data_IF_576139930419
#
_entry.id   IF_576139930419
#
_cell.length_a   1.000
_cell.length_b   1.000
_cell.length_c   1.000
_cell.angle_alpha   90.00
_cell.angle_beta   90.00
_cell.angle_gamma   90.00
#
_symmetry.space_group_name_H-M   'P 1'
#
loop_
_entity.id
_entity.type
_entity.pdbx_description
1 polymer ?
#
# COMPACT_ATOMS: atom_id res chain seq x y z
N UNK A 1 8.29 29.58 25.73
CA UNK A 1 8.09 28.70 24.51
C UNK A 1 9.36 28.01 24.01
N UNK A 2 9.78 26.56 24.63
CA UNK A 2 11.02 26.46 23.93
C UNK A 2 10.94 25.82 22.32
N UNK A 3 11.54 26.77 22.04
CA UNK A 3 11.52 26.29 20.57
C UNK A 3 12.09 24.74 19.86
N UNK A 4 11.43 24.01 19.31
CA UNK A 4 11.42 22.78 18.56
C UNK A 4 13.06 23.16 17.92
N UNK A 5 14.20 22.70 18.50
CA UNK A 5 15.45 22.99 17.82
C UNK A 5 15.37 20.91 17.28
N UNK A 6 15.66 21.53 15.73
CA UNK A 6 15.30 19.87 15.07
C UNK A 6 16.55 19.03 15.56
N UNK A 7 16.15 17.91 16.42
CA UNK A 7 17.38 17.41 16.90
C UNK A 7 18.40 16.83 15.09
N UNK A 8 19.71 16.77 15.36
CA UNK A 8 20.39 16.74 14.77
C UNK A 8 20.42 14.84 14.18
N UNK A 9 19.49 14.00 14.42
CA UNK A 9 18.88 13.05 13.79
C UNK A 9 17.89 13.48 12.87
N UNK A 10 16.51 14.30 13.06
CA UNK A 10 15.48 14.77 12.30
C UNK A 10 16.65 15.64 10.68
N UNK A 11 17.22 16.13 10.63
CA UNK A 11 18.21 17.33 10.28
C UNK A 11 19.33 15.99 8.83
N UNK A 12 19.46 14.98 9.65
CA UNK A 12 19.67 14.20 8.64
C UNK A 12 18.94 13.10 7.57
N UNK A 13 17.60 12.83 8.65
CA UNK A 13 16.51 12.15 7.72
C UNK A 13 15.68 12.98 6.95
N UNK A 14 15.56 14.91 7.40
CA UNK A 14 15.11 15.27 6.59
C UNK A 14 15.33 14.75 5.29
N UNK A 15 16.63 15.19 4.29
CA UNK A 15 16.12 15.06 2.76
C UNK A 15 15.91 13.62 1.99
N UNK A 16 15.83 12.24 3.12
CA UNK A 16 15.48 11.03 2.49
C UNK A 16 13.91 11.32 2.74
N UNK A 17 13.00 12.00 4.40
CA UNK A 17 11.86 11.74 3.81
C UNK A 17 10.98 13.16 3.24
N UNK A 18 11.76 14.16 2.48
CA UNK A 18 11.33 14.80 1.52
C UNK A 18 11.02 14.56 0.35
N UNK A 19 12.47 13.29 -0.11
CA UNK A 19 12.86 12.86 -1.36
C UNK A 19 11.64 11.69 -1.55
N UNK A 20 11.04 10.79 -0.33
CA UNK A 20 9.96 9.55 -0.35
C UNK A 20 8.81 10.21 -0.32
N UNK A 21 8.37 11.12 0.68
CA UNK A 21 6.84 12.11 0.20
C UNK A 21 6.93 12.35 -0.93
N UNK A 22 7.92 13.55 -1.71
CA UNK A 22 7.40 13.88 -3.10
C UNK A 22 7.65 12.69 -3.88
N UNK A 23 8.05 11.44 -4.06
CA UNK A 23 8.05 10.35 -5.17
C UNK A 23 6.61 9.67 -4.71
N UNK A 24 6.42 9.45 -3.42
CA UNK A 24 4.50 9.24 -3.12
C UNK A 24 3.53 9.58 -3.18
N UNK A 25 3.96 11.20 -2.89
CA UNK A 25 2.44 12.04 -2.63
C UNK A 25 2.18 12.76 -3.95
N UNK A 26 3.20 12.89 -4.44
CA UNK A 26 3.11 13.91 -6.30
C UNK A 26 2.32 12.50 -6.78
N UNK A 27 2.68 11.63 -7.43
CA UNK A 27 1.70 11.00 -8.15
C UNK A 27 0.59 10.57 -7.52
N UNK A 28 0.16 10.71 -6.31
CA UNK A 28 -0.46 10.08 -5.45
C UNK A 28 -1.77 11.22 -5.67
N UNK A 29 -1.51 12.00 -5.45
CA UNK A 29 -1.86 13.60 -5.48
C UNK A 29 -2.66 13.59 -7.07
N UNK A 30 -1.78 13.36 -7.98
CA UNK A 30 -2.37 13.41 -9.08
C UNK A 30 -3.28 12.34 -10.11
N UNK A 31 -3.16 11.00 -9.00
CA UNK A 31 -4.31 10.13 -9.62
C UNK A 31 -5.15 10.55 -8.60
N UNK A 32 -5.32 10.80 -7.42
CA UNK A 32 -6.22 11.39 -7.04
C UNK A 32 -6.93 12.75 -7.39
N UNK A 33 -5.98 13.60 -7.98
CA UNK A 33 -6.95 14.74 -8.92
C UNK A 33 -7.57 14.25 -10.16
N UNK A 34 -6.75 13.28 -10.89
CA UNK A 34 -7.19 12.78 -12.10
C UNK A 34 -8.75 11.64 -11.58
N UNK A 35 -8.55 10.84 -10.59
CA UNK A 35 -10.02 10.39 -10.35
C UNK A 35 -11.41 11.23 -10.73
N UNK A 36 -11.39 12.47 -10.37
CA UNK A 36 -11.81 13.58 -10.77
C UNK A 36 -12.52 14.22 -11.83
N UNK A 37 -11.72 13.76 -12.95
CA UNK A 37 -11.50 14.09 -14.31
C UNK A 37 -11.56 13.28 -15.32
N UNK A 38 -12.34 13.23 -16.38
CA UNK A 38 -12.76 12.14 -17.80
C UNK A 38 -11.31 11.54 -18.03
N UNK A 39 -10.48 11.34 -17.45
CA UNK A 39 -8.79 11.75 -17.98
C UNK A 39 -8.71 10.43 -18.95
N UNK A 40 -7.75 10.58 -20.23
CA UNK A 40 -7.78 9.90 -20.82
C UNK A 40 -6.55 9.80 -21.54
N UNK A 41 -5.86 8.87 -21.20
CA UNK A 41 -4.32 8.79 -21.95
C UNK A 41 -4.27 9.38 -23.75
N UNK A 42 -5.09 9.55 -24.28
CA UNK A 42 -5.57 9.11 -25.88
C UNK A 42 -6.21 11.13 -26.09
N UNK A 43 -6.29 11.62 -25.17
CA UNK A 43 -6.99 13.06 -24.86
C UNK A 43 -6.80 14.04 -23.79
N UNK A 44 -5.51 14.32 -23.42
CA UNK A 44 -4.74 15.35 -22.33
C UNK A 44 -5.82 16.45 -22.37
N UNK A 45 -6.33 16.57 -23.16
CA UNK A 45 -7.22 17.98 -23.19
C UNK A 45 -8.57 17.54 -21.65
N UNK A 46 -8.56 16.63 -21.39
CA UNK A 46 -9.43 15.33 -20.88
C UNK A 46 -9.23 15.94 -19.33
N UNK A 47 -8.13 16.19 -18.85
CA UNK A 47 -7.35 16.41 -17.85
C UNK A 47 -7.94 17.69 -16.94
N UNK A 48 -7.89 18.66 -17.64
CA UNK A 48 -8.46 19.69 -16.82
C UNK A 48 -10.02 19.98 -16.56
N UNK A 49 -10.87 18.65 -17.39
CA UNK A 49 -12.45 18.64 -17.51
C UNK A 49 -12.72 18.08 -15.75
N UNK A 50 -13.08 19.29 -14.98
CA UNK A 50 -13.72 18.56 -13.53
C UNK A 50 -15.08 17.51 -13.69
N UNK A 51 -15.23 16.66 -13.52
CA UNK A 51 -16.78 15.92 -13.82
C UNK A 51 -16.88 15.53 -11.70
N UNK A 52 -16.23 16.20 -11.46
CA UNK A 52 -16.47 15.28 -9.53
C UNK A 52 -16.48 14.05 -9.74
N UNK A 53 -17.39 13.34 -8.84
CA UNK A 53 -17.51 12.29 -8.55
C UNK A 53 -18.60 11.14 -9.55
N UNK A 54 -18.28 11.28 -10.57
CA UNK A 54 -19.11 10.79 -11.54
C UNK A 54 -18.56 9.34 -11.98
N UNK A 55 -17.26 9.08 -12.06
CA UNK A 55 -16.14 8.17 -12.25
C UNK A 55 -16.29 7.49 -10.69
N UNK A 56 -16.62 7.24 -9.78
CA UNK A 56 -16.77 6.86 -8.99
C UNK A 56 -18.70 6.50 -8.15
N UNK A 57 -19.53 7.11 -8.99
CA UNK A 57 -20.55 6.67 -9.00
C UNK A 57 -20.83 5.34 -10.62
N UNK A 58 -20.08 6.00 -11.58
CA UNK A 58 -20.01 4.77 -12.79
C UNK A 58 -19.75 3.90 -12.25
N UNK A 59 -18.15 3.28 -11.60
CA UNK A 59 -17.63 2.01 -11.30
C UNK A 59 -18.56 0.98 -10.15
N UNK A 60 -18.64 2.42 -8.92
CA UNK A 60 -19.82 1.49 -8.00
C UNK A 60 -21.21 1.00 -7.90
N UNK A 61 -21.64 1.69 -9.52
CA UNK A 61 -22.75 1.38 -10.32
C UNK A 61 -22.58 -0.15 -11.06
N UNK A 62 -21.19 -0.29 -11.36
CA UNK A 62 -20.97 -1.21 -12.68
C UNK A 62 -20.76 -2.64 -12.14
N UNK A 63 -21.71 -3.46 -12.19
CA UNK A 63 -21.78 -5.25 -12.47
C UNK A 63 -20.29 -5.75 -12.64
N UNK A 64 -19.81 -5.69 -13.42
CA UNK A 64 -18.57 -5.89 -14.19
C UNK A 64 -17.23 -5.66 -12.81
N UNK A 65 -17.18 -4.59 -12.09
CA UNK A 65 -16.43 -4.51 -11.17
C UNK A 65 -16.73 -5.34 -10.21
N UNK A 66 -17.83 -4.93 -9.52
CA UNK A 66 -17.90 -6.10 -8.22
C UNK A 66 -17.44 -7.16 -8.57
N UNK A 67 -17.73 -7.89 -10.11
CA UNK A 67 -17.39 -9.20 -10.21
C UNK A 67 -15.60 -9.46 -10.57
N UNK A 68 -15.14 -8.55 -10.64
CA UNK A 68 -13.63 -8.66 -10.54
C UNK A 68 -12.87 -8.12 -8.63
N UNK A 69 -13.86 -7.43 -8.01
CA UNK A 69 -13.70 -6.51 -6.93
C UNK A 69 -14.10 -7.70 -6.05
N UNK A 70 -14.57 -8.67 -6.21
CA UNK A 70 -15.50 -9.51 -4.95
C UNK A 70 -14.26 -10.57 -4.65
N UNK A 71 -14.18 -11.42 -5.92
CA UNK A 71 -12.85 -12.45 -5.62
C UNK A 71 -11.49 -12.14 -5.17
N UNK A 72 -11.42 -10.57 -5.58
CA UNK A 72 -9.82 -10.37 -5.46
C UNK A 72 -9.85 -9.71 -3.78
N UNK A 73 -10.95 -9.22 -3.26
CA UNK A 73 -10.83 -8.85 -1.80
C UNK A 73 -11.10 -10.31 -0.82
N UNK A 74 -11.66 -11.60 -1.24
CA UNK A 74 -12.55 -13.00 -1.02
C UNK A 74 -10.54 -13.71 -0.75
N UNK A 75 -9.85 -13.56 -1.88
CA UNK A 75 -8.56 -14.17 -1.72
C UNK A 75 -7.86 -13.10 -0.79
N UNK A 76 -7.83 -12.14 -0.68
CA UNK A 76 -6.60 -10.98 0.06
C UNK A 76 -7.06 -11.25 1.77
N UNK A 77 -8.50 -11.66 1.79
CA UNK A 77 -8.81 -11.87 3.19
C UNK A 77 -8.31 -12.93 3.09
N UNK A 78 -8.96 -14.35 2.80
CA UNK A 78 -8.45 -15.24 3.33
C UNK A 78 -6.63 -15.98 3.49
N UNK A 79 -5.89 -15.10 2.14
CA UNK A 79 -4.95 -15.33 2.03
C UNK A 79 -4.14 -14.54 3.32
N UNK A 80 -4.34 -13.39 3.48
CA UNK A 80 -3.44 -12.86 4.98
C UNK A 80 -4.00 -13.15 6.17
N UNK A 81 -5.08 -14.13 6.47
CA UNK A 81 -5.46 -14.47 7.73
C UNK A 81 -4.76 -15.73 7.38
N UNK A 82 -5.01 -16.35 6.48
CA UNK A 82 -4.17 -17.84 6.34
C UNK A 82 -2.12 -17.56 6.70
N UNK A 83 -1.95 -16.49 6.24
CA UNK A 83 -0.14 -16.40 6.04
C UNK A 83 -0.48 -15.31 7.49
N UNK A 84 -0.81 -14.92 8.24
CA UNK A 84 -0.98 -14.46 9.66
C UNK A 84 -0.82 -15.84 10.51
N UNK A 85 -1.86 -16.37 10.61
CA UNK A 85 -2.11 -17.62 11.51
C UNK A 85 -0.90 -18.86 11.07
N UNK A 86 -0.37 -18.98 9.90
CA UNK A 86 0.73 -19.79 9.82
C UNK A 86 2.12 -19.05 9.97
N UNK A 87 2.41 -18.15 9.46
CA UNK A 87 3.48 -17.55 10.10
C UNK A 87 3.59 -17.20 12.00
N UNK A 88 2.34 -16.80 12.23
CA UNK A 88 2.17 -16.32 13.62
C UNK A 88 3.01 -18.30 14.41
N UNK A 89 2.10 -19.43 13.84
CA UNK A 89 2.39 -20.92 14.04
C UNK A 89 3.72 -21.42 14.27
N UNK A 90 3.95 -20.88 12.79
CA UNK A 90 5.50 -21.81 12.31
C UNK A 90 6.67 -20.56 13.43
N UNK A 91 6.34 -19.59 13.78
CA UNK A 91 7.14 -18.60 14.74
C UNK A 91 7.01 -18.85 16.53
N UNK A 92 5.80 -19.51 16.78
CA UNK A 92 5.56 -20.12 17.82
C UNK A 92 6.44 -21.65 18.10
N UNK A 93 6.68 -22.19 17.25
CA UNK A 93 7.42 -23.20 17.23
C UNK A 93 8.61 -23.27 17.10
N UNK A 94 9.12 -22.53 15.74
CA UNK A 94 10.48 -21.94 16.41
C UNK A 94 11.17 -21.57 17.44
N UNK A 95 10.63 -20.56 18.30
CA UNK A 95 10.59 -20.02 19.86
C UNK A 95 11.21 -21.11 20.77
N UNK A 96 9.97 -22.11 20.55
CA UNK A 96 9.93 -23.35 21.45
C UNK A 96 11.07 -24.66 21.01
N UNK A 97 11.95 -24.51 20.12
CA UNK A 97 12.83 -25.55 19.66
C UNK A 97 13.88 -25.03 19.75
N UNK A 98 14.70 -25.76 20.33
CA UNK A 98 16.24 -25.84 21.66
C UNK A 98 16.95 -26.49 20.89
N UNK A 99 17.20 -27.53 19.58
CA UNK A 99 18.09 -27.90 18.83
C UNK A 99 17.19 -27.86 17.24
N UNK A 100 18.35 -27.03 16.23
CA UNK A 100 18.28 -26.94 15.14
C UNK A 100 17.48 -25.57 14.72
N UNK A 101 16.97 -24.58 15.39
CA UNK A 101 17.12 -23.51 15.30
C UNK A 101 17.84 -22.84 14.62
N UNK A 102 18.72 -22.83 14.16
CA UNK A 102 19.17 -21.98 13.27
C UNK A 102 19.39 -22.28 11.90
N UNK A 103 19.28 -23.93 11.61
CA UNK A 103 18.90 -24.28 10.18
C UNK A 103 17.61 -23.68 9.83
N UNK A 104 16.67 -24.33 10.51
CA UNK A 104 15.06 -23.48 10.89
C UNK A 104 15.15 -22.10 9.77
N UNK A 105 15.49 -21.40 11.07
CA UNK A 105 15.31 -20.11 10.75
C UNK A 105 16.02 -19.32 9.39
N UNK A 106 17.26 -20.15 9.06
CA UNK A 106 17.45 -19.85 7.86
C UNK A 106 16.33 -20.29 6.33
N UNK A 107 16.28 -21.44 6.49
CA UNK A 107 14.86 -22.30 5.98
C UNK A 107 13.80 -21.14 5.36
N UNK A 108 13.49 -20.37 6.35
CA UNK A 108 11.88 -19.65 6.44
C UNK A 108 12.51 -18.30 6.01
N UNK A 109 13.66 -17.99 5.82
CA UNK A 109 14.22 -16.56 5.61
C UNK A 109 14.54 -16.90 3.62
N UNK A 110 14.51 -18.25 3.34
CA UNK A 110 14.97 -18.57 1.95
C UNK A 110 14.00 -18.51 0.97
N UNK A 111 13.49 -17.66 0.16
CA UNK A 111 11.88 -17.15 -0.74
C UNK A 111 11.70 -18.56 -1.55
#
# INVERSE_FOLDING_TARGET
MKGLKPSAPILLLLPAFVVLAAVVLVPLLLSLYSSFTPFRLTRPETFFVLIGLRNYISILSNPDFWWAFGPTVLLLTIALNLEMLLGLGLAMLVEKATRGQRILRTLMMFP
#
